data_IF_379684780539
#
_entry.id   IF_379684780539
#
_cell.length_a   1.000
_cell.length_b   1.000
_cell.length_c   1.000
_cell.angle_alpha   90.00
_cell.angle_beta   90.00
_cell.angle_gamma   90.00
#
_symmetry.space_group_name_H-M   'P 1'
#
loop_
_entity.id
_entity.type
_entity.pdbx_description
1 polymer ?
#
# COMPACT_ATOMS: atom_id res chain seq x y z
N UNK A 1 16.70 -2.55 -3.61
CA UNK A 1 15.66 -2.32 -3.90
C UNK A 1 14.87 -1.19 -3.58
N UNK A 2 14.40 -0.16 -4.47
CA UNK A 2 12.96 0.75 -4.40
C UNK A 2 11.84 -0.21 -3.68
N UNK A 3 11.55 0.14 -2.68
CA UNK A 3 10.36 -0.18 -1.75
C UNK A 3 8.93 -0.03 -3.26
N UNK A 4 8.47 -0.71 -3.42
CA UNK A 4 7.81 -1.56 -4.42
C UNK A 4 6.13 -0.86 -3.65
N UNK A 5 6.01 0.59 -2.80
CA UNK A 5 4.72 0.40 -2.63
C UNK A 5 3.60 0.88 -3.32
N UNK A 6 2.73 0.88 -2.49
CA UNK A 6 0.88 1.05 -3.75
C UNK A 6 1.00 2.16 -4.38
N UNK A 7 1.68 3.03 -3.77
CA UNK A 7 1.33 4.62 -3.98
C UNK A 7 2.37 4.71 -5.19
N UNK A 8 3.28 4.26 -5.84
CA UNK A 8 4.44 3.75 -6.31
C UNK A 8 4.02 2.89 -7.76
N UNK A 9 3.25 1.72 -7.17
CA UNK A 9 2.12 0.92 -8.52
C UNK A 9 1.24 2.08 -9.22
N UNK A 10 0.41 2.56 -8.35
CA UNK A 10 -0.59 3.57 -8.85
C UNK A 10 -0.18 5.01 -9.82
N UNK A 11 0.89 5.34 -9.52
CA UNK A 11 1.78 6.67 -10.37
C UNK A 11 2.12 5.77 -11.83
N UNK A 12 2.78 4.62 -11.55
CA UNK A 12 3.25 3.88 -12.86
C UNK A 12 2.64 3.21 -14.03
N UNK A 13 0.82 2.80 -13.37
CA UNK A 13 0.03 2.63 -14.22
C UNK A 13 -0.80 3.62 -15.04
N UNK A 14 -0.93 4.78 -13.75
CA UNK A 14 -1.42 6.09 -14.34
C UNK A 14 -0.59 6.58 -15.54
N UNK A 15 0.79 6.95 -15.17
CA UNK A 15 1.83 7.17 -16.26
C UNK A 15 1.75 6.61 -17.38
N UNK A 16 1.78 5.06 -17.34
CA UNK A 16 1.65 4.02 -18.96
C UNK A 16 0.40 3.98 -19.49
N UNK A 17 -0.66 3.59 -18.61
CA UNK A 17 -1.90 4.17 -19.73
C UNK A 17 -1.95 5.34 -20.22
N UNK A 18 -1.62 6.71 -20.03
CA UNK A 18 -1.48 8.32 -19.48
C UNK A 18 -0.71 8.70 -21.29
N UNK A 19 0.76 8.01 -20.92
CA UNK A 19 1.60 8.26 -21.79
C UNK A 19 1.70 7.14 -23.38
N UNK A 20 0.20 6.11 -23.59
CA UNK A 20 -0.17 5.19 -24.05
C UNK A 20 -1.29 5.42 -24.78
N UNK A 21 -1.99 6.27 -24.38
CA UNK A 21 -3.04 6.93 -24.98
C UNK A 21 -2.96 8.31 -25.74
N UNK A 22 -1.58 8.76 -25.90
CA UNK A 22 -0.82 9.56 -26.70
C UNK A 22 -0.64 9.23 -27.98
N UNK A 23 -0.63 7.61 -27.92
CA UNK A 23 0.08 7.33 -29.45
C UNK A 23 -0.86 6.82 -30.32
N UNK A 24 -2.56 6.92 -29.57
CA UNK A 24 -3.94 6.69 -30.46
C UNK A 24 -3.89 7.53 -31.56
N UNK A 25 -4.36 7.08 -32.68
CA UNK A 25 -3.66 7.48 -34.03
C UNK A 25 -5.65 8.34 -34.03
N UNK A 26 -7.04 7.84 -32.97
CA UNK A 26 -8.14 8.26 -33.23
C UNK A 26 -8.87 8.36 -32.20
N UNK A 27 -10.25 8.71 -32.29
CA UNK A 27 -10.50 9.17 -31.16
C UNK A 27 -11.14 7.55 -30.55
N UNK A 28 -10.66 7.21 -29.62
CA UNK A 28 -11.88 6.32 -29.13
C UNK A 28 -13.21 6.51 -28.30
N UNK A 29 -14.24 5.68 -28.74
CA UNK A 29 -15.51 5.36 -28.51
C UNK A 29 -16.30 4.18 -28.40
N UNK A 30 -16.33 4.02 -26.92
CA UNK A 30 -17.37 2.79 -26.43
C UNK A 30 -17.97 1.90 -27.59
N UNK A 31 -17.97 0.88 -27.44
CA UNK A 31 -18.48 -0.25 -28.59
C UNK A 31 -19.90 -0.58 -27.58
N UNK A 32 -20.79 -0.73 -28.46
CA UNK A 32 -22.56 -1.24 -27.64
C UNK A 32 -22.22 -2.28 -26.90
N UNK A 33 -21.83 -3.14 -27.35
CA UNK A 33 -21.25 -4.19 -26.81
C UNK A 33 -20.43 -3.66 -24.96
N UNK A 34 -20.18 -2.30 -24.57
CA UNK A 34 -19.57 -1.99 -23.56
C UNK A 34 -20.05 -2.14 -22.00
N UNK A 35 -20.06 -2.94 -21.05
CA UNK A 35 -20.33 -2.83 -19.83
C UNK A 35 -19.47 -1.74 -18.70
N UNK A 36 -20.27 -1.02 -18.51
CA UNK A 36 -19.95 0.02 -16.86
C UNK A 36 -19.28 -1.01 -15.98
N UNK A 37 -18.07 -0.60 -15.92
CA UNK A 37 -17.11 -1.44 -14.72
C UNK A 37 -17.99 -0.43 -13.21
N UNK A 38 -18.48 -1.32 -12.00
CA UNK A 38 -18.54 -0.64 -11.13
C UNK A 38 -18.64 -1.68 -10.14
N UNK A 39 -18.76 -1.19 -8.79
CA UNK A 39 -18.25 -2.08 -7.60
C UNK A 39 -19.12 -3.60 -7.67
N UNK A 40 -20.62 -3.42 -8.17
CA UNK A 40 -21.08 -4.84 -8.19
C UNK A 40 -20.75 -5.27 -8.84
N UNK A 41 -20.30 -5.36 -10.41
CA UNK A 41 -19.55 -5.71 -11.25
C UNK A 41 -18.36 -6.94 -11.15
N UNK A 42 -17.40 -6.01 -9.89
CA UNK A 42 -16.74 -6.37 -9.78
C UNK A 42 -16.61 -7.52 -8.38
N UNK A 43 -17.60 -7.39 -7.41
CA UNK A 43 -17.84 -8.58 -6.53
C UNK A 43 -18.38 -9.06 -7.21
N UNK A 44 -19.19 -9.57 -8.47
CA UNK A 44 -20.20 -10.67 -8.86
C UNK A 44 -19.05 -10.86 -9.59
N UNK A 45 -17.81 -10.69 -10.40
CA UNK A 45 -16.44 -11.73 -10.98
C UNK A 45 -16.03 -12.00 -10.05
N UNK A 46 -15.98 -11.38 -8.70
CA UNK A 46 -14.89 -11.77 -7.90
C UNK A 46 -15.10 -13.62 -6.83
N UNK A 47 -13.98 -14.45 -6.81
CA UNK A 47 -14.25 -15.81 -6.06
C UNK A 47 -14.76 -15.38 -4.65
N UNK A 48 -15.19 -16.00 -3.98
CA UNK A 48 -16.11 -16.07 -2.10
C UNK A 48 -14.72 -15.56 -1.41
N UNK A 49 -13.47 -15.97 -2.10
CA UNK A 49 -12.73 -15.29 -0.85
C UNK A 49 -12.26 -14.05 -1.12
N UNK A 50 -12.11 -13.47 -2.39
CA UNK A 50 -11.68 -12.40 -2.93
C UNK A 50 -12.91 -11.16 -3.00
N UNK A 51 -13.97 -11.76 -3.03
CA UNK A 51 -15.23 -10.80 -2.55
C UNK A 51 -15.21 -10.51 -1.14
N UNK A 52 -14.89 -11.12 0.19
CA UNK A 52 -14.95 -10.67 1.44
C UNK A 52 -13.68 -9.50 0.97
N UNK A 53 -12.69 -9.81 0.74
CA UNK A 53 -11.51 -8.38 0.84
C UNK A 53 -11.93 -7.29 -0.16
N UNK A 54 -12.60 -7.71 -0.76
CA UNK A 54 -13.08 -6.44 -1.50
C UNK A 54 -14.38 -5.83 -1.34
N UNK A 55 -15.21 -6.31 -0.45
CA UNK A 55 -16.36 -5.52 0.56
C UNK A 55 -15.54 -4.86 1.44
N UNK A 56 -14.69 -4.90 1.42
CA UNK A 56 -13.81 -4.75 3.55
C UNK A 56 -13.22 -3.14 2.53
N UNK A 57 -12.64 -3.67 1.07
CA UNK A 57 -11.97 -2.22 1.08
C UNK A 57 -12.38 -1.45 0.69
N UNK A 58 -13.79 -1.09 0.21
CA UNK A 58 -15.18 -0.50 0.37
C UNK A 58 -14.12 0.88 1.26
N UNK A 59 -13.94 1.97 0.53
CA UNK A 59 -13.98 3.60 1.11
C UNK A 59 -15.18 4.60 1.11
N UNK A 60 -15.28 4.95 1.89
CA UNK A 60 -16.00 6.65 1.65
C UNK A 60 -15.55 7.53 1.78
N UNK A 61 -15.53 8.49 1.51
CA UNK A 61 -14.93 9.93 1.36
C UNK A 61 -15.25 10.07 3.14
N UNK A 62 -14.20 10.92 3.43
CA UNK A 62 -14.32 10.95 4.70
C UNK A 62 -14.95 12.15 4.90
N UNK A 63 -16.24 12.19 6.13
CA UNK A 63 -16.86 13.15 6.44
C UNK A 63 -16.31 14.56 7.12
N UNK A 64 -14.60 13.95 7.39
CA UNK A 64 -13.64 15.18 8.19
C UNK A 64 -12.33 15.75 7.60
N UNK A 65 -12.40 16.59 7.36
CA UNK A 65 -10.27 16.56 6.90
C UNK A 65 -9.48 15.74 7.28
N UNK A 66 -8.30 15.07 6.81
CA UNK A 66 -7.32 14.98 7.55
C UNK A 66 -6.81 15.71 8.18
N UNK A 67 -6.49 14.83 9.66
CA UNK A 67 -6.41 15.24 10.95
C UNK A 67 -4.62 16.06 10.60
N UNK A 68 -4.05 16.97 11.30
CA UNK A 68 -3.21 17.12 11.06
C UNK A 68 -2.03 16.35 12.42
N UNK A 69 -1.55 15.29 12.04
CA UNK A 69 -0.67 15.23 12.67
C UNK A 69 0.42 15.82 13.65
N UNK A 70 -0.01 15.93 14.99
CA UNK A 70 0.70 16.51 15.72
C UNK A 70 2.20 17.29 15.33
N UNK A 71 2.79 18.06 16.22
CA UNK A 71 4.22 18.22 15.58
C UNK A 71 4.98 17.19 16.86
N UNK A 72 5.36 16.03 16.29
CA UNK A 72 6.09 15.00 16.78
C UNK A 72 7.33 15.44 17.70
N UNK A 73 7.19 15.28 19.63
CA UNK A 73 8.14 15.59 20.22
C UNK A 73 9.68 14.32 20.24
N UNK A 74 10.64 15.07 19.01
CA UNK A 74 11.95 14.59 18.38
C UNK A 74 12.36 13.78 19.40
N UNK A 75 12.51 13.92 20.57
CA UNK A 75 13.02 13.35 21.72
C UNK A 75 12.67 12.02 22.20
N UNK A 76 11.07 11.88 22.29
CA UNK A 76 10.36 10.68 22.39
C UNK A 76 10.48 9.36 21.02
N UNK A 77 10.67 9.76 19.81
CA UNK A 77 11.05 8.94 18.63
C UNK A 77 12.15 9.05 19.07
N UNK A 78 13.29 9.65 19.05
CA UNK A 78 14.88 9.25 19.61
C UNK A 78 15.25 8.27 20.55
N UNK A 79 14.34 8.66 22.06
CA UNK A 79 14.74 7.59 22.99
C UNK A 79 13.97 6.17 22.60
N UNK A 80 12.76 6.24 21.64
CA UNK A 80 12.07 5.19 21.22
C UNK A 80 12.78 4.16 20.18
N UNK A 81 13.81 4.80 19.67
CA UNK A 81 14.42 4.04 18.43
C UNK A 81 15.91 3.60 19.25
N UNK A 82 16.37 4.42 19.96
CA UNK A 82 17.93 3.73 21.12
C UNK A 82 17.28 2.82 22.26
N UNK A 83 16.41 2.46 22.39
CA UNK A 83 15.45 1.53 23.35
C UNK A 83 15.14 0.25 22.51
N UNK A 84 15.02 1.01 21.19
CA UNK A 84 14.94 -0.56 20.31
C UNK A 84 16.02 -1.07 20.18
N UNK A 85 16.92 -0.06 19.36
CA UNK A 85 18.68 -0.77 19.37
C UNK A 85 18.92 -1.52 20.47
N UNK A 86 18.77 -1.02 21.64
CA UNK A 86 19.49 -1.84 22.67
C UNK A 86 18.95 -2.90 23.00
N UNK A 87 17.70 -3.45 23.31
CA UNK A 87 16.62 -4.39 22.69
C UNK A 87 17.29 -5.67 21.75
N UNK A 88 17.64 -4.94 20.71
CA UNK A 88 18.33 -5.81 19.66
C UNK A 88 19.53 -6.30 19.95
N UNK A 89 20.62 -5.24 20.48
CA UNK A 89 21.64 -6.08 20.43
C UNK A 89 21.72 -6.98 21.83
N UNK A 90 21.13 -6.80 22.77
CA UNK A 90 20.81 -7.65 23.78
C UNK A 90 20.15 -9.06 23.62
N UNK A 91 19.48 -9.18 22.52
CA UNK A 91 19.19 -10.37 22.15
C UNK A 91 19.71 -11.13 21.11
N UNK A 92 20.93 -10.15 20.41
CA UNK A 92 22.04 -10.51 19.94
C UNK A 92 23.22 -11.29 20.37
N UNK A 93 23.33 -10.31 21.79
CA UNK A 93 24.61 -10.99 22.67
C UNK A 93 23.87 -11.95 23.97
N UNK A 94 22.80 -12.39 23.98
CA UNK A 94 22.58 -13.56 24.50
C UNK A 94 22.69 -14.68 23.56
N UNK A 95 22.59 -14.50 22.22
CA UNK A 95 22.39 -15.70 21.14
C UNK A 95 24.16 -15.88 20.87
N UNK A 96 24.92 -15.39 20.68
CA UNK A 96 25.81 -15.51 20.57
C UNK A 96 26.97 -15.68 22.16
N UNK A 97 26.59 -16.00 23.27
CA UNK A 97 26.81 -16.24 24.25
C UNK A 97 26.36 -17.79 25.00
N UNK A 98 25.32 -18.05 24.19
CA UNK A 98 24.93 -19.67 24.18
C UNK A 98 25.52 -20.40 23.18
N UNK A 99 26.10 -20.30 22.24
CA UNK A 99 27.07 -20.92 21.63
C UNK A 99 28.10 -21.75 22.18
N UNK A 100 28.15 -23.30 22.72
CA UNK A 100 29.29 -23.83 23.41
C UNK A 100 30.51 -24.19 22.17
N UNK A 101 31.69 -23.47 22.73
CA UNK A 101 33.14 -24.00 21.75
C UNK A 101 32.77 -25.36 22.31
N UNK A 102 33.03 -26.01 21.11
CA UNK A 102 33.02 -27.89 20.41
C UNK A 102 34.46 -28.16 21.16
#
# INVERSE_FOLDING_TARGET
>A
MESLSMDRIYDYMFHLISEYSKLLDFKPSPPSSALEVCSDSLLCLADPKSKQFLERSTTSASPTPPCKLQNTDGNLIRNWMQQKKKAINDVETMKAQKQPAG
#
